data_IF_497201620034
#
_entry.id   IF_497201620034
#
_cell.length_a   1.000
_cell.length_b   1.000
_cell.length_c   1.000
_cell.angle_alpha   90.00
_cell.angle_beta   90.00
_cell.angle_gamma   90.00
#
_symmetry.space_group_name_H-M   'P 1'
#
loop_
_entity.id
_entity.type
_entity.pdbx_description
1 polymer ?
#
# COMPACT_ATOMS: atom_id res chain seq x y z
N UNK A 1 -15.04 7.50 24.68
CA UNK A 1 -15.52 7.84 23.32
C UNK A 1 -14.93 6.93 22.28
N UNK A 2 -15.92 5.91 22.00
CA UNK A 2 -15.84 4.85 21.23
C UNK A 2 -15.93 4.95 19.72
N UNK A 3 -15.02 5.77 18.79
CA UNK A 3 -15.10 6.16 17.52
C UNK A 3 -15.62 5.42 16.61
N UNK A 4 -16.63 5.40 16.31
CA UNK A 4 -17.76 4.54 15.40
C UNK A 4 -17.47 5.48 13.94
N UNK A 5 -16.54 4.61 13.10
CA UNK A 5 -16.35 4.98 11.74
C UNK A 5 -17.57 4.62 11.53
N UNK A 6 -18.21 5.83 10.44
CA UNK A 6 -19.62 5.80 9.91
C UNK A 6 -19.24 5.28 8.16
N UNK A 7 -19.88 4.25 8.00
CA UNK A 7 -19.33 3.56 6.28
C UNK A 7 -19.12 1.94 6.50
N UNK A 8 -19.45 1.67 6.02
CA UNK A 8 -19.43 -0.13 5.89
C UNK A 8 -18.53 -0.49 4.51
N UNK A 9 -17.33 -0.02 5.03
CA UNK A 9 -16.56 -0.25 4.01
C UNK A 9 -16.18 -1.97 3.45
N UNK A 10 -17.31 -2.79 4.00
CA UNK A 10 -17.84 -4.21 3.97
C UNK A 10 -17.76 -4.17 2.68
N UNK A 11 -18.73 -3.29 1.48
CA UNK A 11 -19.72 -3.65 0.43
C UNK A 11 -18.51 -3.41 -0.57
N UNK A 12 -17.11 -2.98 -0.68
CA UNK A 12 -15.93 -3.20 -1.81
C UNK A 12 -15.34 -3.93 -1.84
N UNK A 13 -14.76 -4.57 -0.78
CA UNK A 13 -13.98 -5.92 -0.75
C UNK A 13 -15.19 -7.01 -1.19
N UNK A 14 -15.30 -7.41 -2.69
CA UNK A 14 -15.60 -8.79 -2.85
C UNK A 14 -15.78 -9.68 -2.12
N UNK A 15 -16.18 -10.00 -0.87
CA UNK A 15 -15.60 -11.10 0.01
C UNK A 15 -16.25 -12.08 -0.62
N UNK A 16 -16.21 -13.05 -1.97
CA UNK A 16 -17.00 -13.86 -2.65
C UNK A 16 -16.02 -14.88 -2.40
N UNK A 17 -15.48 -15.01 -1.11
CA UNK A 17 -14.82 -16.33 -0.58
C UNK A 17 -15.19 -16.36 1.04
N UNK A 18 -16.57 -17.35 0.72
CA UNK A 18 -17.23 -18.16 1.62
C UNK A 18 -16.41 -18.73 1.97
N UNK A 19 -16.05 -18.84 3.77
CA UNK A 19 -15.07 -19.47 4.33
C UNK A 19 -15.39 -20.55 4.51
N UNK A 20 -15.41 -21.13 3.78
CA UNK A 20 -15.52 -22.96 3.49
C UNK A 20 -14.46 -24.03 2.77
N UNK A 21 -13.69 -23.36 2.62
CA UNK A 21 -12.10 -24.10 1.99
C UNK A 21 -11.30 -23.71 2.88
N UNK A 22 -10.55 -24.19 4.01
CA UNK A 22 -9.33 -23.75 4.25
C UNK A 22 -8.16 -24.36 3.66
N UNK A 23 -8.58 -25.50 2.52
CA UNK A 23 -7.73 -26.14 1.85
C UNK A 23 -7.24 -25.93 0.47
N UNK A 24 -7.72 -24.81 -0.02
CA UNK A 24 -7.64 -24.06 -0.92
C UNK A 24 -5.89 -23.34 -0.68
N UNK A 25 -5.19 -23.12 -1.58
CA UNK A 25 -4.04 -22.23 -1.43
C UNK A 25 -4.42 -20.95 -1.62
N UNK A 26 -5.31 -20.61 -2.22
CA UNK A 26 -5.80 -19.39 -2.58
C UNK A 26 -7.26 -18.54 -1.52
N UNK A 27 -7.30 -19.61 -0.35
CA UNK A 27 -7.89 -18.90 0.84
C UNK A 27 -6.99 -18.00 1.53
N UNK A 28 -7.35 -17.02 1.49
CA UNK A 28 -6.40 -15.79 2.53
C UNK A 28 -7.17 -16.43 4.19
N UNK A 29 -5.94 -15.77 4.72
CA UNK A 29 -6.06 -16.41 6.35
C UNK A 29 -6.81 -14.89 7.58
N UNK A 30 -7.62 -15.44 8.12
CA UNK A 30 -8.47 -14.83 9.08
C UNK A 30 -7.58 -13.07 9.14
N UNK A 31 -6.15 -13.46 9.36
CA UNK A 31 -5.39 -12.11 9.83
C UNK A 31 -4.78 -11.49 8.69
N UNK A 32 -4.87 -11.74 7.43
CA UNK A 32 -4.47 -11.31 6.40
C UNK A 32 -5.90 -10.33 6.16
N UNK A 33 -7.12 -11.40 6.22
CA UNK A 33 -8.12 -10.07 5.76
C UNK A 33 -8.49 -8.68 6.84
N UNK A 34 -8.04 -9.24 7.73
CA UNK A 34 -7.98 -8.12 8.59
C UNK A 34 -7.34 -6.70 8.72
N UNK A 35 -6.08 -7.29 8.69
CA UNK A 35 -4.84 -6.50 7.79
C UNK A 35 -5.02 -5.79 6.36
N UNK A 36 -5.96 -6.22 5.97
CA UNK A 36 -6.54 -5.51 4.68
C UNK A 36 -7.16 -4.52 4.32
N UNK A 37 -8.18 -4.24 5.92
CA UNK A 37 -8.76 -2.88 5.92
C UNK A 37 -7.58 -1.53 6.43
N UNK A 38 -6.42 -2.23 6.55
CA UNK A 38 -5.48 -1.11 7.14
C UNK A 38 -4.66 -1.10 5.98
N UNK A 39 -4.38 -1.57 5.09
CA UNK A 39 -3.29 -1.96 3.89
C UNK A 39 -4.24 -0.59 2.73
N UNK A 40 -5.59 -0.80 3.16
CA UNK A 40 -5.99 0.12 2.52
C UNK A 40 -6.17 1.66 2.64
N UNK A 41 -6.32 2.17 3.55
CA UNK A 41 -6.38 3.01 4.61
C UNK A 41 -4.65 3.77 4.06
N UNK A 42 -3.57 2.55 4.48
CA UNK A 42 -2.47 3.23 4.00
C UNK A 42 -2.06 3.57 2.78
N UNK A 43 -2.35 2.65 1.66
CA UNK A 43 -2.28 3.32 0.40
C UNK A 43 -2.80 4.48 0.12
N UNK A 44 -4.36 4.90 0.29
CA UNK A 44 -4.76 6.09 0.75
C UNK A 44 -3.62 7.70 1.27
N UNK A 45 -3.02 7.28 2.24
CA UNK A 45 -2.11 7.75 2.85
C UNK A 45 -1.18 8.64 1.71
N UNK A 46 -0.61 7.09 1.36
CA UNK A 46 0.44 7.23 0.78
C UNK A 46 0.27 7.66 -0.51
N UNK A 47 -0.25 7.71 -1.34
CA UNK A 47 -0.80 7.70 -2.91
C UNK A 47 -1.40 9.20 -2.55
N UNK A 48 -2.22 10.12 -1.58
CA UNK A 48 -2.51 11.34 -1.53
C UNK A 48 -3.69 11.73 -1.85
N UNK A 49 -3.71 12.60 -2.66
CA UNK A 49 -4.89 13.29 -3.56
C UNK A 49 -5.75 12.82 -4.53
N UNK A 50 -4.57 12.19 -5.07
CA UNK A 50 -5.86 11.31 -6.34
C UNK A 50 -6.36 10.24 -6.52
N UNK A 51 -5.45 8.81 -5.24
CA UNK A 51 -6.25 8.04 -4.50
C UNK A 51 -7.91 8.64 -4.04
N UNK A 52 -7.34 9.45 -3.17
CA UNK A 52 -8.54 9.59 -2.13
C UNK A 52 -10.01 10.30 -3.12
N UNK A 53 -9.54 11.30 -4.24
CA UNK A 53 -10.58 11.91 -4.83
C UNK A 53 -10.76 10.31 -5.87
N UNK A 54 -10.16 9.45 -6.36
CA UNK A 54 -11.08 8.50 -6.99
C UNK A 54 -11.70 7.35 -6.11
N UNK A 55 -11.52 7.45 -5.21
CA UNK A 55 -12.30 6.47 -4.13
C UNK A 55 -12.89 7.09 -3.28
N UNK A 56 -13.58 8.19 -3.76
CA UNK A 56 -13.86 9.42 -2.68
C UNK A 56 -15.35 8.48 -2.18
N UNK A 57 -15.93 7.78 -2.69
CA UNK A 57 -17.44 7.26 -1.44
C UNK A 57 -16.78 6.63 -0.63
N UNK A 58 -15.49 5.93 -0.21
CA UNK A 58 -14.63 5.32 0.42
C UNK A 58 -14.27 6.22 1.72
N UNK A 59 -13.84 7.60 1.17
CA UNK A 59 -12.91 8.68 2.38
C UNK A 59 -13.57 9.42 2.61
N UNK A 60 -14.52 9.95 1.72
CA UNK A 60 -15.41 11.08 1.68
C UNK A 60 -16.86 11.38 1.22
N UNK A 61 -17.44 10.02 1.99
CA UNK A 61 -18.92 10.25 1.76
C UNK A 61 -19.70 11.21 1.47
N UNK A 62 -20.80 10.84 0.72
CA UNK A 62 -21.62 11.56 0.13
C UNK A 62 -22.71 11.95 2.19
N UNK A 63 -22.59 13.31 2.25
CA UNK A 63 -23.36 13.46 3.72
C UNK A 63 -25.14 13.88 3.43
N UNK A 64 -25.60 13.42 4.84
CA UNK A 64 -27.10 12.92 4.42
C UNK A 64 -27.89 13.94 3.41
N UNK A 65 -27.51 15.61 3.63
CA UNK A 65 -28.23 16.44 3.24
C UNK A 65 -27.70 17.07 2.15
N UNK A 66 -26.48 16.69 1.57
CA UNK A 66 -25.77 17.17 0.75
C UNK A 66 -26.07 16.76 -0.81
N UNK A 67 -26.22 18.07 -1.85
CA UNK A 67 -26.48 17.50 -3.09
C UNK A 67 -25.38 16.98 -3.66
N UNK A 68 -25.60 16.33 -5.08
CA UNK A 68 -24.57 15.84 -5.38
C UNK A 68 -23.96 16.75 -6.31
N UNK A 69 -23.98 17.66 -6.70
CA UNK A 69 -23.22 18.83 -7.30
C UNK A 69 -22.36 19.42 -6.39
N UNK A 70 -23.18 19.70 -4.93
CA UNK A 70 -22.29 20.31 -3.76
C UNK A 70 -21.03 19.39 -3.70
N UNK A 71 -21.17 17.65 -3.48
CA UNK A 71 -20.64 16.53 -3.10
C UNK A 71 -19.28 16.97 -4.33
N UNK A 72 -19.65 16.74 -5.55
CA UNK A 72 -18.35 16.89 -6.44
C UNK A 72 -17.55 17.87 -6.25
N UNK A 73 -17.91 18.97 -6.01
CA UNK A 73 -17.46 19.91 -6.13
C UNK A 73 -16.12 20.32 -4.81
N UNK A 74 -16.94 19.25 -3.15
CA UNK A 74 -15.94 19.08 -2.63
C UNK A 74 -15.30 18.28 -2.69
N UNK A 75 -15.44 17.27 -3.33
CA UNK A 75 -14.45 16.18 -3.97
C UNK A 75 -13.46 16.59 -4.35
N UNK A 76 -13.58 17.89 -5.69
CA UNK A 76 -12.38 18.29 -6.56
C UNK A 76 -11.63 19.13 -5.57
N UNK A 77 -12.27 19.76 -4.86
CA UNK A 77 -11.19 20.56 -3.75
C UNK A 77 -10.56 20.45 -2.99
N UNK A 78 -11.04 18.42 -2.39
CA UNK A 78 -9.89 17.84 -1.27
C UNK A 78 -8.82 17.96 -1.87
N UNK A 79 -7.92 18.31 -0.94
CA UNK A 79 -6.44 18.21 -1.11
C UNK A 79 -5.78 17.56 0.38
N UNK A 80 -5.64 16.21 -0.24
CA UNK A 80 -4.50 15.51 1.02
C UNK A 80 -3.34 15.54 0.79
N UNK A 81 -2.25 15.96 1.70
CA UNK A 81 -0.65 15.87 1.80
C UNK A 81 0.05 14.59 1.87
N UNK A 82 0.63 14.01 1.55
CA UNK A 82 1.15 12.60 1.34
C UNK A 82 2.18 13.09 2.52
N UNK A 83 2.20 13.56 3.51
CA UNK A 83 3.15 13.49 4.49
C UNK A 83 3.86 12.53 4.90
N UNK A 84 3.06 11.05 4.95
CA UNK A 84 3.78 9.78 5.13
C UNK A 84 4.62 9.15 4.10
N UNK A 85 3.78 9.48 2.63
CA UNK A 85 4.72 8.91 1.82
C UNK A 85 6.48 9.55 1.90
N UNK A 86 6.79 10.69 2.22
CA UNK A 86 7.95 11.67 2.06
C UNK A 86 8.59 11.08 3.56
N UNK A 87 8.00 10.79 4.74
CA UNK A 87 8.80 10.33 5.77
C UNK A 87 9.15 8.55 5.25
N UNK A 88 8.86 7.88 4.68
CA UNK A 88 8.92 6.72 4.05
C UNK A 88 9.88 7.07 3.29
N UNK A 89 9.65 7.84 2.16
CA UNK A 89 11.16 7.81 1.00
C UNK A 89 12.25 8.31 2.22
N UNK A 90 12.43 8.96 3.04
CA UNK A 90 13.59 9.78 4.08
C UNK A 90 13.90 8.62 4.70
N UNK A 91 13.10 7.92 5.60
CA UNK A 91 13.72 6.79 6.01
C UNK A 91 14.48 6.02 5.40
N UNK A 92 13.85 5.29 4.01
CA UNK A 92 14.65 4.73 3.00
C UNK A 92 15.26 4.75 2.55
N UNK A 93 15.39 6.28 1.90
CA UNK A 93 16.59 7.32 1.97
C UNK A 93 17.89 7.44 2.64
N UNK A 94 17.69 7.18 4.43
CA UNK A 94 18.48 7.30 5.19
C UNK A 94 18.92 5.68 5.06
N UNK A 95 18.35 4.71 5.20
CA UNK A 95 18.91 3.02 5.38
C UNK A 95 19.44 2.86 4.61
N UNK A 96 19.42 2.99 3.51
CA UNK A 96 19.72 2.51 1.69
C UNK A 96 20.74 3.91 1.57
N UNK A 97 21.32 4.48 2.46
CA UNK A 97 22.20 5.86 1.74
C UNK A 97 23.81 4.97 1.34
N UNK A 98 24.30 3.98 1.20
CA UNK A 98 25.61 3.38 0.78
C UNK A 98 24.94 1.95 0.14
N UNK A 99 25.48 2.02 -0.79
CA UNK A 99 25.10 0.93 -1.72
C UNK A 99 25.40 -0.35 -1.06
N UNK A 100 24.67 -1.49 -1.21
CA UNK A 100 24.46 -2.75 -0.80
C UNK A 100 25.58 -3.58 -1.43
N UNK A 101 26.41 -3.93 -0.13
CA UNK A 101 27.81 -4.74 -0.50
C UNK A 101 27.73 -6.27 -0.69
N UNK A 102 28.18 -7.18 -1.52
CA UNK A 102 27.39 -8.32 -1.39
C UNK A 102 28.81 -9.22 -1.51
N UNK A 103 29.46 -10.13 -0.68
CA UNK A 103 30.30 -10.67 -0.76
C UNK A 103 30.37 -12.16 -1.31
N UNK A 104 31.03 -12.77 -2.30
CA UNK A 104 31.27 -13.98 -2.48
C UNK A 104 31.92 -14.05 -3.82
N UNK A 105 31.76 -14.96 -5.09
CA UNK A 105 32.51 -14.57 -6.31
C UNK A 105 31.96 -13.68 -6.70
N UNK A 106 32.67 -12.86 -7.41
CA UNK A 106 32.55 -11.94 -8.27
C UNK A 106 31.33 -12.04 -9.21
N UNK A 107 31.99 -13.36 -10.00
CA UNK A 107 31.11 -13.36 -11.43
C UNK A 107 29.64 -13.83 -10.62
N UNK A 108 28.99 -14.44 -9.26
CA UNK A 108 27.63 -14.11 -9.36
C UNK A 108 27.51 -12.78 -8.56
N UNK A 109 28.30 -12.24 -8.10
CA UNK A 109 27.76 -10.91 -6.95
C UNK A 109 27.97 -9.92 -8.09
N UNK A 110 28.32 -9.65 -9.11
CA UNK A 110 27.93 -8.62 -10.29
C UNK A 110 26.60 -9.11 -10.84
N UNK A 111 26.65 -10.30 -11.71
CA UNK A 111 25.69 -10.63 -11.96
C UNK A 111 24.33 -10.45 -11.13
N UNK A 112 23.92 -11.07 -10.41
CA UNK A 112 22.90 -11.01 -9.55
C UNK A 112 22.40 -9.37 -8.94
N UNK A 113 23.80 -8.37 -9.05
CA UNK A 113 23.66 -7.03 -8.57
C UNK A 113 22.81 -6.39 -9.61
N UNK A 114 22.94 -7.02 -11.10
CA UNK A 114 22.34 -5.86 -12.03
C UNK A 114 21.04 -6.48 -12.39
N UNK A 115 20.29 -7.86 -12.15
CA UNK A 115 19.23 -8.18 -12.57
C UNK A 115 18.94 -9.04 -11.40
N UNK A 116 18.49 -8.57 -10.05
CA UNK A 116 17.78 -9.59 -9.29
C UNK A 116 16.42 -10.44 -9.15
N UNK A 117 15.78 -10.14 -9.80
CA UNK A 117 14.29 -10.03 -10.32
C UNK A 117 14.22 -10.60 -11.94
N UNK A 118 15.19 -10.97 -12.61
CA UNK A 118 15.16 -11.67 -13.90
C UNK A 118 14.06 -10.11 -14.74
N UNK A 119 14.16 -9.10 -14.19
CA UNK A 119 13.56 -8.17 -15.08
C UNK A 119 14.44 -6.77 -14.91
N UNK A 120 15.51 -7.42 -15.06
CA UNK A 120 16.66 -5.71 -15.29
C UNK A 120 16.53 -4.85 -13.58
N UNK A 121 16.23 -5.16 -12.41
CA UNK A 121 16.10 -4.48 -11.76
C UNK A 121 17.27 -4.35 -10.67
N UNK A 122 18.41 -3.36 -10.59
CA UNK A 122 19.34 -3.74 -9.56
C UNK A 122 19.17 -3.49 -8.34
N UNK A 123 20.11 -4.29 -7.41
CA UNK A 123 19.79 -4.99 -5.85
C UNK A 123 19.20 -3.76 -4.95
N UNK A 124 20.02 -2.70 -5.44
CA UNK A 124 20.02 -1.00 -4.65
C UNK A 124 18.20 -0.93 -4.50
N UNK A 125 18.13 -1.04 -6.09
CA UNK A 125 16.47 -0.90 -6.17
C UNK A 125 15.19 -1.69 -5.81
N UNK A 126 15.87 -2.88 -5.82
CA UNK A 126 15.34 -3.88 -5.57
C UNK A 126 14.93 -3.77 -3.87
N UNK A 127 15.73 -3.80 -3.39
CA UNK A 127 15.80 -3.32 -1.82
C UNK A 127 15.35 -2.38 -1.28
N UNK A 128 15.38 -0.82 -2.19
CA UNK A 128 14.57 -0.11 -1.83
C UNK A 128 12.76 -0.43 -1.91
N UNK A 129 12.42 -0.98 -2.95
CA UNK A 129 11.46 -1.14 -2.89
C UNK A 129 10.73 -1.97 -2.02
N UNK A 130 11.51 -3.14 -1.47
CA UNK A 130 10.80 -4.24 -0.14
C UNK A 130 10.57 -3.23 0.68
N UNK A 131 12.00 -2.47 1.25
CA UNK A 131 11.65 -1.62 1.97
C UNK A 131 10.07 -0.47 1.78
N UNK A 132 10.15 0.08 0.95
CA UNK A 132 9.41 0.63 1.01
C UNK A 132 7.67 0.34 0.99
N UNK A 133 7.27 -0.85 0.82
CA UNK A 133 6.58 -1.86 1.19
C UNK A 133 6.40 -2.44 2.76
N UNK A 134 7.61 -2.51 2.87
CA UNK A 134 7.34 -2.91 4.43
C UNK A 134 7.32 -1.77 5.50
N UNK A 135 7.82 -0.43 4.99
CA UNK A 135 7.51 0.54 5.88
C UNK A 135 6.10 1.09 5.36
N UNK A 136 5.43 0.82 4.53
CA UNK A 136 3.99 1.42 4.20
C UNK A 136 3.08 -0.06 4.30
N UNK A 137 3.00 -1.27 4.38
CA UNK A 137 2.52 -1.88 5.15
C UNK A 137 2.53 -2.67 5.68
N UNK A 138 3.33 -2.80 6.52
CA UNK A 138 4.17 -3.99 7.39
C UNK A 138 4.70 -5.53 7.44
N UNK A 139 4.57 -4.98 5.90
CA UNK A 139 5.14 -6.62 4.75
C UNK A 139 5.62 -6.32 3.69
N UNK A 140 6.79 -6.88 3.13
CA UNK A 140 6.83 -7.46 1.84
C UNK A 140 6.89 -8.65 1.85
N UNK A 141 6.53 -9.05 0.50
CA UNK A 141 6.64 -10.81 -0.04
C UNK A 141 7.93 -10.52 -1.35
N UNK A 142 8.95 -11.15 -1.08
CA UNK A 142 9.69 -11.66 -2.41
C UNK A 142 9.81 -12.35 -3.36
N UNK A 143 9.13 -12.64 -4.31
CA UNK A 143 8.78 -13.54 -5.64
C UNK A 143 10.07 -13.63 -6.35
#
# INVERSE_FOLDING_TARGET
>A
MTYSIPGDYRTKVQTSTTIGDIDSPFTRTRAVLDMMKGWEIMKAVTEGTEYLRENSEAFLPLEPREDYTAYMARVNRAVFSPFTQRLIRAATGLVLRKPITLVGDPYWTETFKMDVDGCGSDLDEYARRILMCSLTYGQSHIL
#
